data_IF_328796495805
#
_entry.id   IF_328796495805
#
_cell.length_a   1.000
_cell.length_b   1.000
_cell.length_c   1.000
_cell.angle_alpha   90.00
_cell.angle_beta   90.00
_cell.angle_gamma   90.00
#
_symmetry.space_group_name_H-M   'P 1'
#
loop_
_entity.id
_entity.type
_entity.pdbx_description
1 polymer ?
#
# COMPACT_ATOMS: atom_id res chain seq x y z
N UNK A 1 11.28 32.74 7.39
CA UNK A 1 10.06 32.36 6.25
C UNK A 1 10.08 32.67 5.01
N UNK A 2 10.27 31.23 4.58
CA UNK A 2 10.31 30.84 3.17
C UNK A 2 8.45 31.12 2.91
N UNK A 3 8.01 32.39 2.00
CA UNK A 3 6.69 32.82 1.55
C UNK A 3 6.74 31.37 0.23
N UNK A 4 6.02 30.33 0.94
CA UNK A 4 5.53 28.97 -0.21
C UNK A 4 4.34 29.42 -1.20
N UNK A 5 3.85 30.64 -1.23
CA UNK A 5 2.84 31.20 -1.89
C UNK A 5 3.07 31.65 -3.62
N UNK A 6 4.27 31.44 -3.64
CA UNK A 6 4.63 32.18 -5.51
C UNK A 6 5.03 30.87 -6.09
N UNK A 7 5.63 29.67 -6.07
CA UNK A 7 6.34 28.99 -6.84
C UNK A 7 5.19 27.61 -6.38
N UNK A 8 3.91 27.45 -5.78
CA UNK A 8 3.74 25.85 -5.45
C UNK A 8 1.40 26.80 -5.99
N UNK A 9 1.20 25.39 -6.17
CA UNK A 9 -0.28 25.66 -6.04
C UNK A 9 -1.02 25.49 -5.04
N UNK A 10 -1.87 26.02 -5.14
CA UNK A 10 -2.81 26.21 -3.32
C UNK A 10 -2.97 25.00 -3.04
N UNK A 11 -3.53 23.99 -3.63
CA UNK A 11 -3.82 22.75 -3.56
C UNK A 11 -2.32 21.98 -3.73
N UNK A 12 -0.96 22.30 -3.46
CA UNK A 12 -0.05 21.75 -3.14
C UNK A 12 0.51 22.45 -1.65
N UNK A 13 -0.01 23.49 -1.13
CA UNK A 13 0.19 24.26 -0.10
C UNK A 13 -0.52 23.60 1.37
N UNK A 14 -1.72 23.55 0.59
CA UNK A 14 -2.73 22.55 1.40
C UNK A 14 -2.11 21.02 1.52
N UNK A 15 -1.67 20.30 0.50
CA UNK A 15 -1.16 18.99 1.06
C UNK A 15 0.02 19.02 1.78
N UNK A 16 1.02 20.46 1.49
CA UNK A 16 1.84 19.69 1.79
C UNK A 16 1.76 20.05 3.57
N UNK A 17 0.78 20.93 4.24
CA UNK A 17 0.62 21.68 5.16
C UNK A 17 -0.27 20.40 6.23
N UNK A 18 -0.96 19.58 5.37
CA UNK A 18 -1.60 19.02 5.67
C UNK A 18 -0.76 17.46 5.98
N UNK A 19 0.41 17.54 5.33
CA UNK A 19 1.40 16.47 5.45
C UNK A 19 2.15 17.02 6.63
N UNK A 20 2.73 18.55 7.21
CA UNK A 20 3.72 18.45 7.91
C UNK A 20 2.51 18.23 9.42
N UNK A 21 1.29 18.75 9.51
CA UNK A 21 0.55 18.19 10.82
C UNK A 21 0.13 16.79 11.23
N UNK A 22 0.32 16.06 10.28
CA UNK A 22 0.22 14.56 9.99
C UNK A 22 1.47 14.56 10.83
N UNK A 23 2.38 14.46 9.59
CA UNK A 23 4.04 14.09 10.71
C UNK A 23 4.20 14.81 12.24
N UNK A 24 3.71 15.65 12.33
CA UNK A 24 3.79 15.79 13.90
C UNK A 24 2.76 15.01 15.10
N UNK A 25 1.80 14.90 14.53
CA UNK A 25 0.48 13.42 14.98
C UNK A 25 1.47 12.12 14.82
N UNK A 26 2.07 11.70 13.72
CA UNK A 26 2.63 10.42 14.14
C UNK A 26 4.10 10.58 14.74
N UNK A 27 4.75 11.52 15.15
CA UNK A 27 5.85 11.57 15.99
C UNK A 27 5.44 11.16 17.34
N UNK A 28 4.04 12.14 17.65
CA UNK A 28 3.90 11.93 18.90
C UNK A 28 3.06 10.69 18.88
N UNK A 29 2.13 9.91 18.23
CA UNK A 29 1.40 8.41 18.27
C UNK A 29 2.47 7.48 18.55
N UNK A 30 3.93 7.59 17.85
CA UNK A 30 4.73 6.61 18.05
C UNK A 30 5.33 6.33 19.32
N UNK A 31 5.19 7.60 20.67
CA UNK A 31 5.48 7.77 21.69
C UNK A 31 3.98 7.01 22.70
N UNK A 32 2.74 6.96 21.93
CA UNK A 32 1.54 5.90 22.63
C UNK A 32 1.40 4.87 23.04
N UNK A 33 1.07 3.84 23.86
CA UNK A 33 0.78 3.05 24.14
C UNK A 33 0.18 2.04 23.17
N UNK A 34 0.77 0.79 23.30
CA UNK A 34 -0.13 -0.05 22.06
C UNK A 34 -1.55 -0.28 21.86
N UNK A 35 -1.90 0.29 22.95
CA UNK A 35 -3.95 -0.43 23.39
C UNK A 35 -3.90 0.63 22.33
N UNK A 36 -3.72 2.06 22.30
CA UNK A 36 -4.40 3.85 21.95
C UNK A 36 -3.94 3.34 20.56
N UNK A 37 -2.23 2.52 19.94
CA UNK A 37 -1.89 2.55 18.54
C UNK A 37 -2.84 1.65 17.71
N UNK A 38 -3.35 0.55 18.66
CA UNK A 38 -4.09 -0.82 17.87
C UNK A 38 -5.64 -0.04 17.85
N UNK A 39 -6.26 0.46 18.94
CA UNK A 39 -7.62 1.30 18.19
C UNK A 39 -7.25 2.23 17.10
N UNK A 40 -6.69 3.18 17.44
CA UNK A 40 -6.72 3.98 16.30
C UNK A 40 -6.33 3.81 14.66
N UNK A 41 -5.39 2.47 14.62
CA UNK A 41 -5.13 1.63 13.80
C UNK A 41 -6.81 0.77 13.12
N UNK A 42 -7.10 0.24 14.16
CA UNK A 42 -8.60 -0.31 14.02
C UNK A 42 -9.38 0.93 13.54
N UNK A 43 -9.56 1.46 13.77
CA UNK A 43 -10.54 3.25 13.70
C UNK A 43 -10.39 3.12 11.98
N UNK A 44 -9.02 3.34 11.80
CA UNK A 44 -8.53 3.90 9.95
C UNK A 44 -8.80 2.35 9.49
N UNK A 45 -8.22 0.95 9.78
CA UNK A 45 -8.16 0.17 9.13
C UNK A 45 -9.72 -0.58 8.90
N UNK A 46 -10.41 0.06 9.77
CA UNK A 46 -12.23 -0.75 10.15
C UNK A 46 -13.16 0.11 8.47
N UNK A 47 -12.38 0.80 7.81
CA UNK A 47 -13.56 1.36 6.29
C UNK A 47 -12.40 1.03 5.37
N UNK A 48 -13.12 0.04 4.44
CA UNK A 48 -12.57 0.34 3.41
C UNK A 48 -11.81 1.46 2.99
N UNK A 49 -10.19 1.25 2.30
CA UNK A 49 -9.24 2.33 1.67
C UNK A 49 -9.86 2.64 0.21
N UNK A 50 -10.62 1.60 -0.51
CA UNK A 50 -11.16 2.32 -2.22
C UNK A 50 -12.68 2.63 -1.75
N UNK A 51 -13.08 2.92 -0.50
CA UNK A 51 -13.96 3.78 -0.22
C UNK A 51 -13.84 5.37 -0.13
N UNK A 52 -12.71 5.90 0.43
CA UNK A 52 -12.15 7.28 0.65
C UNK A 52 -11.73 7.62 -0.56
N UNK A 53 -11.69 8.70 -0.59
CA UNK A 53 -10.53 9.39 -1.41
C UNK A 53 -9.28 9.27 -1.76
N UNK A 54 -8.73 10.04 -2.36
CA UNK A 54 -7.23 9.75 -2.59
C UNK A 54 -6.07 10.45 -1.95
N UNK A 55 -6.32 11.49 -1.29
CA UNK A 55 -5.86 12.66 -0.14
C UNK A 55 -5.76 11.58 1.11
N UNK A 56 -6.57 10.73 1.69
CA UNK A 56 -7.35 10.09 2.38
C UNK A 56 -6.69 8.98 2.34
N UNK A 57 -6.54 8.08 1.48
CA UNK A 57 -5.85 7.13 1.01
C UNK A 57 -3.89 7.64 0.68
N UNK A 58 -3.46 8.25 0.34
CA UNK A 58 -1.99 8.91 0.47
C UNK A 58 -1.60 8.77 2.11
N UNK A 59 -2.53 9.35 2.65
CA UNK A 59 -1.87 9.79 4.14
C UNK A 59 -1.90 9.05 4.86
N UNK A 60 -3.21 7.78 4.50
CA UNK A 60 -2.86 6.53 5.30
C UNK A 60 -2.02 5.65 4.76
N UNK A 61 -1.55 5.68 3.88
CA UNK A 61 -0.47 4.70 3.06
C UNK A 61 1.06 5.20 3.27
N UNK A 62 1.00 6.71 3.24
CA UNK A 62 2.37 7.34 4.06
C UNK A 62 2.03 6.96 5.40
N UNK A 63 1.58 6.52 6.11
CA UNK A 63 1.40 6.36 7.57
C UNK A 63 1.96 4.52 7.73
N UNK A 64 1.72 3.89 7.19
CA UNK A 64 1.57 2.86 7.06
C UNK A 64 3.18 2.29 6.70
N UNK A 65 3.92 3.24 5.74
CA UNK A 65 5.29 3.01 5.11
C UNK A 65 6.09 2.93 6.15
N UNK A 66 5.83 4.65 6.35
CA UNK A 66 6.60 5.79 7.03
C UNK A 66 7.09 4.63 8.67
N UNK A 67 6.27 3.72 9.54
CA UNK A 67 6.61 3.65 10.66
C UNK A 67 7.22 1.90 11.33
N UNK A 68 8.20 2.20 11.23
CA UNK A 68 8.64 0.33 11.74
C UNK A 68 8.15 -0.17 12.92
N UNK A 69 7.19 0.73 13.62
CA UNK A 69 5.96 0.48 14.83
C UNK A 69 5.38 -0.87 14.49
N UNK A 70 4.53 -0.73 13.01
CA UNK A 70 3.52 -2.23 13.14
C UNK A 70 3.68 -3.27 13.78
N UNK A 71 2.72 -3.45 14.33
CA UNK A 71 2.74 -4.77 14.48
C UNK A 71 2.58 -6.08 13.10
N UNK A 72 3.09 -6.78 12.85
CA UNK A 72 2.71 -7.71 11.91
C UNK A 72 1.38 -8.06 11.66
N UNK A 73 0.62 -8.38 12.80
CA UNK A 73 -0.69 -8.81 13.36
C UNK A 73 -1.66 -7.99 12.46
N UNK A 74 -1.75 -6.55 13.00
CA UNK A 74 -2.18 -5.75 12.10
C UNK A 74 -2.09 -5.50 10.15
N UNK A 75 -0.99 -5.41 10.01
CA UNK A 75 -1.13 -5.74 8.83
C UNK A 75 -1.42 -6.83 7.73
N UNK A 76 -1.37 -7.89 8.35
CA UNK A 76 -1.97 -9.24 8.51
C UNK A 76 -3.63 -9.14 8.12
N UNK A 77 -4.70 -8.22 9.08
CA UNK A 77 -5.67 -8.04 9.14
C UNK A 77 -6.34 -7.46 8.10
N UNK A 78 -5.43 -7.13 7.21
CA UNK A 78 -5.80 -5.81 5.80
C UNK A 78 -4.66 -6.46 4.71
N UNK A 79 -3.96 -7.53 4.72
CA UNK A 79 -3.28 -7.86 3.76
C UNK A 79 -3.59 -7.72 2.43
N UNK A 80 -5.09 -8.46 2.39
CA UNK A 80 -5.92 -8.52 0.92
C UNK A 80 -6.29 -7.18 0.44
N UNK A 81 -6.80 -6.47 1.25
CA UNK A 81 -6.96 -4.80 0.53
C UNK A 81 -6.01 -4.06 -0.06
N UNK A 82 -4.91 -4.49 0.93
CA UNK A 82 -3.29 -3.76 0.84
C UNK A 82 -2.97 -4.16 -0.69
N UNK A 83 -3.08 -6.01 -0.68
CA UNK A 83 -2.46 -6.56 -2.15
C UNK A 83 -3.35 -5.85 -3.10
N UNK A 84 -4.75 -5.98 -3.54
CA UNK A 84 -5.72 -4.82 -4.36
C UNK A 84 -5.42 -3.38 -4.56
N UNK A 85 -4.63 -2.97 -3.64
CA UNK A 85 -3.93 -1.20 -3.82
C UNK A 85 -2.60 -1.35 -4.01
N UNK A 86 -1.50 -2.30 -3.65
CA UNK A 86 -0.65 -2.51 -4.20
C UNK A 86 -0.75 -3.10 -5.65
N UNK A 87 -1.50 -3.41 -6.69
CA UNK A 87 -2.03 -3.83 -8.21
C UNK A 87 -2.68 -3.06 -8.45
N UNK A 88 -3.69 -2.23 -7.66
CA UNK A 88 -4.92 -0.94 -8.64
C UNK A 88 -4.68 0.05 -9.04
N UNK A 89 -4.38 0.41 -7.52
CA UNK A 89 -4.26 1.94 -7.39
C UNK A 89 -3.17 2.40 -7.80
N UNK A 90 -2.83 4.34 -8.11
CA UNK A 90 -1.87 4.81 -8.74
C UNK A 90 -0.57 4.54 -8.22
N UNK A 91 0.22 4.42 -9.06
CA UNK A 91 1.77 4.35 -8.87
C UNK A 91 2.12 4.44 -7.72
N UNK A 92 1.64 5.53 -6.81
CA UNK A 92 2.52 5.87 -5.80
C UNK A 92 1.90 5.21 -4.51
N UNK A 93 0.56 5.17 -4.67
CA UNK A 93 -0.25 4.60 -3.30
C UNK A 93 0.23 2.70 -3.71
N UNK A 94 0.10 2.28 -4.91
CA UNK A 94 0.47 0.99 -5.36
C UNK A 94 1.89 0.61 -4.74
N UNK A 95 3.04 1.83 -4.63
CA UNK A 95 4.65 1.57 -4.10
C UNK A 95 4.31 1.17 -2.52
N UNK A 96 3.37 2.29 -1.60
CA UNK A 96 3.56 2.40 -0.67
C UNK A 96 2.68 1.05 -0.09
N UNK A 97 1.66 0.75 -0.36
CA UNK A 97 0.76 -0.55 -0.25
C UNK A 97 1.97 -1.95 0.00
N UNK A 98 2.89 -2.16 -1.45
CA UNK A 98 3.82 -2.84 -1.61
C UNK A 98 5.21 -2.87 -0.41
N UNK A 99 5.58 -1.86 0.10
CA UNK A 99 6.50 -1.29 0.97
C UNK A 99 5.85 -1.78 1.97
N UNK A 100 4.41 -1.60 2.71
CA UNK A 100 3.89 -1.79 3.68
C UNK A 100 3.82 -3.30 4.03
N UNK A 101 3.26 -4.42 2.67
CA UNK A 101 3.65 -5.75 2.32
C UNK A 101 4.50 -6.61 2.48
N UNK A 102 5.75 -6.00 2.28
CA UNK A 102 7.15 -6.31 2.19
C UNK A 102 7.61 -6.21 3.75
N UNK A 103 7.03 -5.64 4.68
CA UNK A 103 6.79 -5.55 6.28
C UNK A 103 6.64 -7.22 6.74
N UNK A 104 5.88 -7.91 6.15
CA UNK A 104 5.59 -9.03 6.64
C UNK A 104 6.30 -9.92 6.41
N UNK A 105 6.54 -10.76 7.74
CA UNK A 105 8.45 -11.26 7.45
C UNK A 105 7.63 -13.46 7.74
N UNK A 106 6.51 -13.33 7.89
CA UNK A 106 6.29 -14.71 8.05
C UNK A 106 5.66 -15.21 6.75
N UNK A 107 6.63 -16.34 6.58
CA UNK A 107 6.86 -16.79 4.87
C UNK A 107 5.38 -17.31 4.24
N UNK A 108 4.72 -17.89 5.80
CA UNK A 108 3.16 -18.49 5.36
C UNK A 108 2.62 -17.78 4.68
N UNK A 109 2.65 -15.92 5.56
CA UNK A 109 1.63 -15.12 4.94
C UNK A 109 1.82 -14.43 3.80
N UNK A 110 3.61 -14.50 3.43
CA UNK A 110 3.71 -13.70 2.11
C UNK A 110 3.36 -15.16 0.94
N UNK A 111 3.53 -16.01 0.95
CA UNK A 111 2.67 -17.19 0.28
C UNK A 111 1.19 -16.58 -0.12
N UNK A 112 0.45 -16.13 0.93
CA UNK A 112 -0.76 -16.06 0.86
C UNK A 112 -0.90 -14.70 0.31
N UNK A 113 -0.29 -13.71 0.15
CA UNK A 113 0.00 -12.33 -0.73
C UNK A 113 0.29 -13.40 -1.75
N UNK A 114 1.28 -13.57 -2.24
CA UNK A 114 1.42 -14.98 -3.43
C UNK A 114 0.12 -14.78 -4.22
N UNK A 115 -0.25 -16.08 -3.61
CA UNK A 115 -1.82 -16.74 -3.98
C UNK A 115 -2.53 -15.21 -4.61
N UNK A 116 -2.72 -14.15 -3.58
CA UNK A 116 -3.76 -13.26 -4.03
C UNK A 116 -3.49 -12.38 -5.47
N UNK A 117 -2.10 -12.12 -5.26
CA UNK A 117 -1.57 -11.81 -6.53
C UNK A 117 -1.93 -12.36 -7.80
N UNK A 118 -2.49 -13.81 -8.00
CA UNK A 118 -2.21 -14.67 -8.80
C UNK A 118 -3.92 -14.58 -9.03
N UNK A 119 -4.72 -14.25 -7.79
CA UNK A 119 -6.00 -14.28 -8.34
C UNK A 119 -6.57 -12.89 -9.00
N UNK A 120 -6.21 -12.13 -8.61
CA UNK A 120 -5.80 -10.80 -8.96
C UNK A 120 -5.69 -10.39 -10.47
N UNK A 121 -4.51 -11.08 -10.69
CA UNK A 121 -4.40 -10.96 -12.15
C UNK A 121 -4.78 -11.80 -13.02
N UNK A 122 -5.65 -13.13 -12.74
CA UNK A 122 -6.46 -14.11 -13.25
C UNK A 122 -7.52 -13.37 -13.83
N UNK A 123 -8.33 -12.63 -12.15
CA UNK A 123 -9.56 -12.26 -12.76
C UNK A 123 -8.85 -10.85 -14.06
N UNK A 124 -8.02 -10.22 -13.91
CA UNK A 124 -7.83 -9.18 -14.84
C UNK A 124 -7.52 -9.75 -16.08
N UNK A 125 -7.07 -10.84 -16.03
CA UNK A 125 -6.48 -11.56 -17.43
C UNK A 125 -8.12 -12.03 -18.18
N UNK A 126 -9.17 -12.03 -17.93
CA UNK A 126 -10.32 -12.26 -18.04
C UNK A 126 -11.47 -10.82 -18.89
N UNK A 127 -10.87 -10.09 -18.13
CA UNK A 127 -11.51 -9.03 -19.04
C UNK A 127 -11.29 -8.18 -20.47
N UNK A 128 -12.11 -7.85 -20.85
CA UNK A 128 -11.89 -7.28 -22.81
C UNK A 128 -10.86 -6.65 -22.88
N UNK A 129 -10.95 -5.61 -22.19
CA UNK A 129 -9.95 -4.66 -21.89
C UNK A 129 -8.70 -4.62 -20.47
N UNK A 130 -7.90 -5.73 -20.32
CA UNK A 130 -7.22 -5.56 -19.28
C UNK A 130 -6.45 -4.35 -18.77
N UNK A 131 -6.72 -4.02 -17.73
CA UNK A 131 -4.78 -3.09 -17.35
C UNK A 131 -4.21 -3.99 -16.76
N UNK A 132 -2.96 -3.28 -17.95
CA UNK A 132 -1.71 -3.89 -18.05
C UNK A 132 -0.55 -3.58 -16.55
N UNK A 133 -1.17 -2.13 -15.74
CA UNK A 133 -0.49 -1.74 -14.99
C UNK A 133 -0.79 -3.17 -13.33
N UNK A 134 -2.08 -3.48 -13.74
CA UNK A 134 -2.10 -4.75 -12.86
C UNK A 134 -0.98 -5.91 -13.08
N UNK A 135 -0.89 -5.96 -13.94
CA UNK A 135 0.68 -7.39 -13.93
C UNK A 135 1.53 -6.92 -13.56
N UNK A 136 2.32 -5.57 -14.08
CA UNK A 136 2.76 -5.32 -13.83
C UNK A 136 3.31 -4.72 -12.02
N UNK A 137 2.51 -4.32 -11.31
CA UNK A 137 2.27 -4.15 -10.04
C UNK A 137 2.47 -5.62 -9.64
N UNK A 138 1.74 -6.72 -10.32
CA UNK A 138 1.95 -8.48 -9.66
C UNK A 138 3.08 -8.37 -9.55
N UNK A 139 4.27 -8.03 -10.63
CA UNK A 139 5.54 -8.51 -10.81
C UNK A 139 6.60 -7.86 -9.89
N UNK A 140 6.26 -6.96 -9.75
CA UNK A 140 7.13 -5.42 -8.69
C UNK A 140 7.18 -6.49 -7.47
N UNK A 141 5.68 -6.75 -7.09
CA UNK A 141 5.19 -7.14 -5.53
C UNK A 141 6.02 -8.81 -5.37
N UNK A 142 5.26 -9.24 -6.20
CA UNK A 142 6.34 -10.84 -5.58
C UNK A 142 7.94 -10.61 -6.16
N UNK A 143 8.89 -9.51 -7.16
CA UNK A 143 10.02 -9.58 -6.90
C UNK A 143 10.17 -8.63 -5.51
N UNK A 144 9.74 -7.62 -4.80
CA UNK A 144 9.84 -7.40 -3.49
C UNK A 144 10.08 -8.05 -2.80
N UNK A 145 8.90 -8.95 -2.59
CA UNK A 145 8.99 -10.46 -1.86
C UNK A 145 10.23 -11.45 -1.64
N UNK A 146 11.17 -11.13 -2.64
CA UNK A 146 11.70 -12.24 -2.86
C UNK A 146 11.22 -13.35 -3.18
N UNK A 147 10.29 -13.87 -3.84
CA UNK A 147 9.78 -15.34 -4.33
C UNK A 147 10.40 -15.71 -5.68
N UNK A 148 11.49 -15.99 -5.59
CA UNK A 148 11.91 -16.63 -7.46
C UNK A 148 10.54 -17.61 -8.33
N UNK A 149 10.29 -18.27 -7.22
CA UNK A 149 9.85 -19.28 -7.69
C UNK A 149 8.40 -19.25 -8.36
N UNK A 150 7.24 -18.26 -7.25
CA UNK A 150 6.02 -17.45 -7.87
C UNK A 150 6.39 -16.78 -8.64
N UNK A 151 7.80 -15.72 -8.77
CA UNK A 151 8.00 -14.59 -9.48
C UNK A 151 7.84 -15.25 -11.27
N UNK A 152 8.74 -16.22 -11.12
CA UNK A 152 9.11 -16.93 -12.56
C UNK A 152 7.84 -17.38 -12.90
N UNK A 153 6.86 -18.33 -12.27
CA UNK A 153 5.61 -18.43 -12.32
C UNK A 153 4.93 -17.68 -12.87
N UNK A 154 4.93 -16.36 -12.34
CA UNK A 154 4.13 -15.28 -12.90
C UNK A 154 3.97 -14.77 -14.20
N UNK A 155 5.64 -14.61 -14.30
CA UNK A 155 6.62 -14.00 -15.61
C UNK A 155 6.24 -15.08 -16.73
N UNK A 156 6.15 -16.78 -16.56
CA UNK A 156 5.93 -16.94 -17.58
C UNK A 156 4.25 -17.63 -18.03
N UNK A 157 3.65 -17.06 -16.87
CA UNK A 157 1.95 -16.88 -17.17
C UNK A 157 1.61 -15.89 -17.90
N UNK A 158 2.38 -14.66 -17.66
CA UNK A 158 2.06 -12.95 -18.14
C UNK A 158 2.72 -12.63 -18.86
N UNK A 159 3.84 -13.09 -19.10
CA UNK A 159 4.92 -12.17 -20.31
C UNK A 159 4.27 -11.44 -21.28
N UNK A 160 3.09 -11.36 -22.03
CA UNK A 160 2.38 -10.78 -23.05
C UNK A 160 1.82 -9.72 -22.19
N UNK A 161 1.49 -9.41 -21.14
CA UNK A 161 1.09 -8.70 -20.04
C UNK A 161 2.24 -7.51 -19.11
N UNK A 162 3.12 -7.96 -19.20
CA UNK A 162 4.22 -7.10 -18.74
C UNK A 162 5.26 -7.02 -19.17
#
# INVERSE_FOLDING_TARGET
MIEFGKEHSKTWIELMTAYQDYKIKIFNWTKEDIDVKYNDLYIELNQSLFKRDLHKRLLIMDFLRGTDMWDESVILSVFKELTEIALQDQEVIASYARMILKKIKHHSKQIEIAKQVFILAEKEEKQKDPDYDIFHNGYMLLFDLGYKKELQQFIDKYKNFI
#
